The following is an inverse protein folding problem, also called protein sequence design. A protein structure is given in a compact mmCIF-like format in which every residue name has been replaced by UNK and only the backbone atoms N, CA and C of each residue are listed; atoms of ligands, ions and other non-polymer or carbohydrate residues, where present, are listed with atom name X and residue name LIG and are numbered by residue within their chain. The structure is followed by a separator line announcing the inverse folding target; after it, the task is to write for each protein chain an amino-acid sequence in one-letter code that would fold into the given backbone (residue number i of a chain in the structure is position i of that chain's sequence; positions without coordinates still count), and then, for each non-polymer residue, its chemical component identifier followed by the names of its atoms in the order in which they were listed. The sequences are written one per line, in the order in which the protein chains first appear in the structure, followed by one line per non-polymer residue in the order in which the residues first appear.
data_IF_878937615938
#
_entry.id   IF_878937615938
#
_cell.length_a   1.000
_cell.length_b   1.000
_cell.length_c   1.000
_cell.angle_alpha   90.00
_cell.angle_beta   90.00
_cell.angle_gamma   90.00
#
_symmetry.space_group_name_H-M   'P 1'
#
loop_
_entity.id
_entity.type
_entity.pdbx_description
1 polymer ?
#
# COMPACT_ATOMS: atom_id res chain seq x y z
N UNK A 1 -15.18 8.24 0.07
CA UNK A 1 -14.51 8.88 1.14
C UNK A 1 -13.50 9.72 0.59
N UNK A 2 -13.24 10.75 1.56
CA UNK A 2 -12.63 11.86 1.23
C UNK A 2 -10.74 11.75 1.57
N UNK A 3 -10.30 11.38 0.80
CA UNK A 3 -8.37 11.25 1.26
C UNK A 3 -7.90 11.97 1.89
N UNK A 4 -7.23 11.79 2.89
CA UNK A 4 -6.21 12.99 4.04
C UNK A 4 -4.96 12.16 3.89
N UNK A 5 -4.20 13.56 3.11
CA UNK A 5 -2.60 13.55 3.50
C UNK A 5 -2.30 14.66 4.96
N UNK A 6 -1.46 14.04 6.24
CA UNK A 6 -0.90 14.35 6.96
C UNK A 6 0.17 15.04 6.81
N UNK A 7 0.44 16.26 7.01
CA UNK A 7 1.82 17.53 6.35
C UNK A 7 2.77 18.08 7.74
N UNK A 8 3.78 17.19 8.28
CA UNK A 8 4.09 17.66 9.03
C UNK A 8 5.59 18.30 9.20
N UNK A 9 6.21 19.21 10.06
CA UNK A 9 7.48 19.09 10.18
C UNK A 9 8.19 18.68 11.04
N UNK A 10 7.73 17.94 11.63
CA UNK A 10 8.14 16.95 12.64
C UNK A 10 8.68 15.50 12.23
N UNK A 11 9.84 14.67 12.14
CA UNK A 11 10.13 13.55 11.44
C UNK A 11 9.88 12.85 12.42
N UNK A 12 9.53 12.98 13.46
CA UNK A 12 9.44 12.04 14.80
C UNK A 12 9.04 10.65 14.06
N UNK A 13 9.43 9.92 14.71
CA UNK A 13 8.49 8.26 13.93
C UNK A 13 7.23 7.98 14.63
N UNK A 14 7.38 8.55 15.83
CA UNK A 14 6.05 8.37 16.88
C UNK A 14 4.60 8.79 16.51
N UNK A 15 5.33 10.36 15.89
CA UNK A 15 3.72 11.12 15.34
C UNK A 15 3.49 10.33 13.64
N UNK A 16 4.48 9.72 13.30
CA UNK A 16 3.53 9.53 12.18
C UNK A 16 3.06 8.05 12.04
N UNK A 17 3.23 6.89 13.38
CA UNK A 17 2.25 6.35 13.79
C UNK A 17 1.31 6.74 13.69
N UNK A 18 1.14 7.70 14.89
CA UNK A 18 0.18 7.75 15.23
C UNK A 18 -0.83 9.04 14.25
N UNK A 19 -0.26 9.57 13.13
CA UNK A 19 -1.28 9.97 12.22
C UNK A 19 -1.82 9.10 11.57
N UNK A 20 -1.10 7.87 10.79
CA UNK A 20 -1.26 7.13 10.11
C UNK A 20 -2.39 5.97 10.28
N UNK A 21 -2.26 5.95 12.01
CA UNK A 21 -3.27 5.14 12.94
C UNK A 21 -4.82 5.72 13.48
N UNK A 22 -4.50 7.21 12.84
CA UNK A 22 -5.97 8.04 12.99
C UNK A 22 -6.51 8.14 11.61
N UNK A 23 -5.87 7.27 10.75
CA UNK A 23 -6.64 6.90 9.26
C UNK A 23 -5.87 7.43 8.60
N UNK A 24 -5.20 8.68 8.51
CA UNK A 24 -4.52 9.36 7.24
C UNK A 24 -4.03 8.45 5.82
N UNK A 25 -4.70 8.59 4.53
CA UNK A 25 -4.23 8.11 3.70
C UNK A 25 -2.43 8.11 3.34
N UNK A 26 -1.97 8.88 3.70
CA UNK A 26 -0.57 9.54 3.50
C UNK A 26 -0.24 10.28 4.42
N UNK A 27 0.75 10.18 4.52
CA UNK A 27 2.28 10.75 5.73
C UNK A 27 3.41 11.98 4.39
N UNK A 28 3.51 13.07 5.20
CA UNK A 28 4.68 14.20 4.25
C UNK A 28 4.93 14.33 5.23
N UNK A 29 6.57 14.54 5.60
CA UNK A 29 7.29 15.70 6.15
C UNK A 29 7.25 16.57 4.73
N UNK A 30 7.81 18.20 5.97
CA UNK A 30 7.62 19.10 4.78
C UNK A 30 9.31 18.91 4.20
N UNK A 31 9.91 18.06 4.32
CA UNK A 31 11.60 17.79 3.54
C UNK A 31 11.25 17.07 2.53
N UNK A 32 10.19 17.00 2.43
CA UNK A 32 9.71 15.52 0.86
C UNK A 32 9.59 16.77 -0.30
N UNK A 33 10.02 16.85 -1.46
CA UNK A 33 9.94 17.58 -2.86
C UNK A 33 8.41 17.55 -2.80
N UNK A 34 8.50 19.11 -3.86
CA UNK A 34 7.17 19.42 -3.89
C UNK A 34 6.59 18.26 -5.26
N UNK A 35 7.53 17.76 -6.36
CA UNK A 35 6.96 16.80 -7.19
C UNK A 35 6.56 15.42 -6.55
N UNK A 36 6.91 14.86 -5.19
CA UNK A 36 6.60 14.07 -4.55
C UNK A 36 4.93 14.60 -4.23
N UNK A 37 4.91 15.22 -3.29
CA UNK A 37 3.61 15.66 -2.74
C UNK A 37 2.62 15.91 -3.86
N UNK A 38 3.05 16.07 -5.16
CA UNK A 38 2.00 16.40 -6.22
C UNK A 38 1.88 15.03 -7.16
N UNK A 39 2.93 14.25 -7.00
CA UNK A 39 2.32 12.62 -7.39
C UNK A 39 1.81 12.03 -6.24
N UNK A 40 1.64 12.00 -5.02
CA UNK A 40 0.80 11.58 -4.30
C UNK A 40 -0.61 12.04 -4.24
N UNK A 41 -0.79 13.42 -4.42
CA UNK A 41 -1.84 13.65 -4.76
C UNK A 41 -2.78 13.13 -5.76
N UNK A 42 -1.55 13.34 -6.86
CA UNK A 42 -2.70 13.22 -8.37
C UNK A 42 -2.81 11.49 -8.16
N UNK A 43 -2.58 10.79 -7.57
CA UNK A 43 -2.72 9.54 -7.25
C UNK A 43 -3.70 9.00 -5.91
N UNK A 44 -4.11 10.04 -5.21
CA UNK A 44 -5.33 10.27 -4.14
C UNK A 44 -6.82 10.60 -5.14
N UNK A 45 -5.96 11.70 -6.03
CA UNK A 45 -7.73 12.22 -7.11
C UNK A 45 -7.85 10.94 -8.03
N UNK A 46 -6.70 10.52 -8.89
CA UNK A 46 -7.39 9.55 -10.00
C UNK A 46 -8.27 8.58 -9.17
N UNK A 47 -8.30 8.06 -8.34
CA UNK A 47 -8.48 7.20 -6.83
C UNK A 47 -9.81 7.50 -6.70
N UNK A 48 -10.10 8.63 -6.14
CA UNK A 48 -11.84 9.27 -6.14
C UNK A 48 -12.25 9.30 -7.76
N UNK A 49 -11.49 9.80 -8.84
CA UNK A 49 -12.72 9.64 -9.98
C UNK A 49 -12.76 8.15 -10.33
N UNK A 50 -11.78 7.35 -10.29
CA UNK A 50 -11.67 5.92 -10.43
C UNK A 50 -13.19 4.58 -9.74
N UNK A 51 -13.43 5.55 -8.93
CA UNK A 51 -14.31 4.60 -7.61
C UNK A 51 -16.09 5.26 -7.86
N UNK A 52 -15.94 6.39 -8.88
CA UNK A 52 -17.34 6.61 -9.47
C UNK A 52 -17.38 6.10 -11.09
N UNK A 53 -16.34 5.51 -11.81
CA UNK A 53 -16.98 4.56 -13.15
C UNK A 53 -16.27 3.33 -12.65
N UNK A 54 -17.13 2.13 -13.08
CA UNK A 54 -17.40 0.90 -13.71
C UNK A 54 -15.96 0.59 -14.13
N UNK A 55 -15.00 -0.71 -13.56
CA UNK A 55 -13.83 -0.93 -13.87
C UNK A 55 -14.05 -1.89 -15.70
N UNK A 56 -13.24 -0.62 -16.40
CA UNK A 56 -13.55 -0.69 -18.10
C UNK A 56 -12.29 -1.75 -18.03
N UNK A 57 -12.76 -3.00 -19.22
CA UNK A 57 -12.54 -4.14 -19.46
C UNK A 57 -10.83 -4.76 -20.15
N UNK A 58 -10.18 -3.36 -20.03
CA UNK A 58 -9.08 -3.87 -20.42
C UNK A 58 -7.98 -3.02 -20.54
N UNK A 59 -7.50 -2.90 -19.26
CA UNK A 59 -6.47 -2.26 -18.81
C UNK A 59 -5.15 -3.33 -18.05
N UNK A 60 -4.30 -2.97 -18.18
CA UNK A 60 -2.86 -4.21 -17.96
C UNK A 60 -3.25 -4.77 -16.84
N UNK A 61 -3.80 -5.49 -16.22
CA UNK A 61 -3.69 -6.03 -14.95
C UNK A 61 -2.82 -6.87 -14.86
N UNK A 62 -2.16 -7.11 -13.29
CA UNK A 62 -1.27 -8.56 -12.95
C UNK A 62 -2.20 -9.80 -12.34
N UNK A 63 -2.28 -10.68 -12.45
CA UNK A 63 -2.96 -11.63 -11.28
C UNK A 63 -1.94 -12.56 -10.62
N UNK A 64 -2.39 -12.55 -9.34
CA UNK A 64 -1.02 -13.74 -8.75
C UNK A 64 -1.96 -14.35 -7.89
N UNK A 65 -2.52 -15.29 -8.32
CA UNK A 65 -3.33 -16.32 -7.93
C UNK A 65 -4.84 -15.50 -7.67
N UNK A 66 -5.48 -15.38 -6.53
CA UNK A 66 -6.89 -14.62 -5.61
C UNK A 66 -6.44 -13.27 -5.89
N UNK A 67 -4.97 -12.65 -6.21
CA UNK A 67 -4.81 -10.88 -6.17
C UNK A 67 -5.24 -10.72 -7.65
N UNK A 68 -5.27 -9.84 -7.95
CA UNK A 68 -5.20 -9.00 -9.52
C UNK A 68 -4.80 -7.45 -8.81
N UNK A 69 -3.92 -7.02 -9.31
CA UNK A 69 -3.60 -5.70 -9.12
C UNK A 69 -3.54 -4.66 -10.29
N UNK A 70 -3.90 -3.21 -10.87
CA UNK A 70 -4.32 -2.35 -11.63
C UNK A 70 -3.54 -1.28 -11.08
N UNK A 71 -2.05 -1.36 -11.86
CA UNK A 71 -1.14 -0.67 -11.65
C UNK A 71 -1.46 1.01 -12.48
N UNK A 72 -1.88 1.04 -13.35
CA UNK A 72 -2.56 2.53 -13.70
C UNK A 72 -3.27 2.96 -12.37
N UNK A 73 -3.91 2.12 -11.82
CA UNK A 73 -5.20 2.94 -11.14
C UNK A 73 -4.52 2.82 -9.34
N UNK A 74 -3.26 2.31 -9.37
CA UNK A 74 -2.63 2.18 -7.69
C UNK A 74 -3.77 0.93 -6.72
N UNK A 75 -4.43 -0.11 -7.48
CA UNK A 75 -5.76 -0.42 -7.20
C UNK A 75 -5.29 -1.97 -6.77
N UNK A 76 -6.26 -2.80 -5.91
CA UNK A 76 -6.05 -4.31 -6.01
C UNK A 76 -7.49 -5.10 -5.86
N UNK A 77 -7.82 -5.88 -6.16
CA UNK A 77 -8.64 -7.10 -6.26
C UNK A 77 -8.29 -7.85 -5.75
N UNK A 78 -9.06 -8.85 -4.28
CA UNK A 78 -8.63 -10.23 -3.94
C UNK A 78 -10.37 -11.18 -4.16
N UNK A 79 -9.92 -12.24 -5.18
CA UNK A 79 -11.26 -13.15 -5.28
C UNK A 79 -12.37 -12.17 -5.85
N UNK A 80 -11.64 -11.18 -6.77
CA UNK A 80 -12.37 -10.36 -7.68
C UNK A 80 -13.25 -8.87 -6.85
N UNK A 81 -12.80 -9.19 -5.73
CA UNK A 81 -13.96 -7.79 -4.36
C UNK A 81 -12.84 -6.94 -4.62
N UNK A 82 -12.61 -5.11 -4.27
CA UNK A 82 -11.85 -4.50 -4.33
C UNK A 82 -11.42 -4.62 -2.64
N UNK A 83 -10.21 -4.30 -2.76
CA UNK A 83 -10.00 -4.00 -1.06
C UNK A 83 -9.17 -2.77 -1.14
N UNK A 84 -10.11 -1.99 -0.01
CA UNK A 84 -9.86 -0.54 -0.22
C UNK A 84 -8.44 0.18 0.98
N UNK A 85 -7.04 -0.11 0.11
CA UNK A 85 -6.03 0.00 0.29
C UNK A 85 -5.57 1.59 -0.09
N UNK A 86 -4.61 2.19 0.64
CA UNK A 86 -4.07 3.43 0.34
C UNK A 86 -3.09 3.62 -0.90
N UNK A 87 -2.53 4.04 -1.77
CA UNK A 87 -1.78 4.53 -2.48
C UNK A 87 -0.34 3.44 -2.21
N UNK A 88 -0.12 4.01 -0.94
CA UNK A 88 1.07 3.51 -0.05
C UNK A 88 1.13 2.05 -0.15
N UNK A 89 0.04 1.59 0.53
CA UNK A 89 -0.37 -0.08 0.76
C UNK A 89 -0.46 -0.65 -0.69
N UNK A 90 -0.68 -0.03 -1.82
CA UNK A 90 -0.83 -0.72 -2.78
C UNK A 90 0.94 -1.13 -3.35
N UNK A 91 1.46 0.36 -3.31
CA UNK A 91 2.94 0.03 -3.74
C UNK A 91 3.87 -1.19 -2.73
N UNK A 92 3.39 -1.20 -1.48
CA UNK A 92 3.64 -2.35 -0.62
C UNK A 92 3.44 -3.47 -1.21
N UNK A 93 2.59 -3.94 -1.64
CA UNK A 93 1.66 -5.25 -2.50
C UNK A 93 2.43 -5.39 -3.86
N UNK A 94 2.48 -4.05 -4.58
CA UNK A 94 3.03 -4.30 -5.50
C UNK A 94 4.50 -4.97 -5.86
N UNK A 95 4.92 -4.22 -4.86
CA UNK A 95 6.70 -5.01 -4.44
C UNK A 95 7.08 -6.13 -3.84
N UNK A 96 6.10 -6.77 -3.09
CA UNK A 96 5.89 -7.76 -3.07
C UNK A 96 5.56 -8.78 -3.56
N UNK A 97 4.70 -8.53 -4.33
CA UNK A 97 4.49 -9.39 -5.60
C UNK A 97 4.67 -9.44 -7.04
N UNK A 98 5.94 -8.45 -7.39
CA UNK A 98 7.18 -8.63 -8.00
C UNK A 98 7.41 -9.77 -8.45
N UNK A 99 7.84 -9.83 -7.09
CA UNK A 99 8.57 -11.41 -7.23
C UNK A 99 8.05 -12.38 -6.33
N UNK A 100 6.80 -13.41 -6.75
CA UNK A 100 6.02 -14.06 -5.14
C UNK A 100 7.14 -14.73 -4.45
N UNK A 101 7.18 -15.22 -3.81
CA UNK A 101 7.76 -16.33 -2.78
C UNK A 101 9.29 -15.31 -2.11
N UNK A 102 9.68 -14.95 -2.97
CA UNK A 102 10.83 -13.79 -2.55
C UNK A 102 10.81 -12.97 -1.29
N UNK A 103 11.96 -12.85 -0.12
CA UNK A 103 11.62 -12.21 1.18
C UNK A 103 12.50 -10.75 0.58
N UNK A 104 11.48 -9.91 1.16
CA UNK A 104 11.41 -8.30 0.78
C UNK A 104 11.69 -7.74 1.98
N UNK A 105 13.04 -7.27 2.19
CA UNK A 105 13.54 -6.28 3.26
C UNK A 105 12.80 -5.46 3.36
N UNK A 106 12.95 -4.60 4.38
CA UNK A 106 12.28 -3.65 4.88
C UNK A 106 12.34 -2.15 4.15
N UNK A 107 13.66 -2.22 3.66
CA UNK A 107 13.88 -0.90 2.36
C UNK A 107 13.60 -0.97 0.94
N UNK A 108 13.12 -2.45 0.92
CA UNK A 108 13.15 -2.53 -0.40
C UNK A 108 11.73 -2.41 -0.81
N UNK A 109 10.69 -2.68 0.08
CA UNK A 109 9.22 -2.01 0.82
C UNK A 109 8.81 -0.32 0.83
N UNK A 110 10.16 0.23 1.29
CA UNK A 110 9.86 1.56 1.07
C UNK A 110 9.48 1.91 -0.37
N UNK A 111 8.77 3.16 -0.39
CA UNK A 111 8.65 3.94 -1.22
C UNK A 111 9.61 5.23 -1.67
N UNK A 112 10.19 5.21 -2.79
CA UNK A 112 11.35 6.16 -3.04
C UNK A 112 12.76 6.26 -1.65
N UNK A 113 13.32 6.54 -1.63
CA UNK A 113 15.16 6.32 -1.04
C UNK A 113 14.58 7.25 0.31
N UNK A 114 13.34 7.69 0.59
CA UNK A 114 13.00 8.46 1.83
C UNK A 114 13.62 7.66 2.51
N UNK A 115 14.21 7.21 3.87
CA UNK A 115 14.33 7.09 5.12
C UNK A 115 13.12 6.75 6.20
N UNK A 116 12.47 5.81 5.47
CA UNK A 116 10.95 5.46 5.93
C UNK A 116 11.51 4.41 7.15
N UNK A 117 10.97 4.75 8.50
CA UNK A 117 11.27 3.76 9.21
C UNK A 117 10.93 2.36 9.35
N UNK A 118 11.73 1.53 9.60
CA UNK A 118 11.42 0.20 9.53
C UNK A 118 9.64 0.13 10.42
N UNK A 119 9.26 0.43 11.47
CA UNK A 119 8.11 0.82 11.85
C UNK A 119 6.55 1.07 11.17
N UNK A 120 7.08 1.89 9.70
CA UNK A 120 5.91 2.31 8.93
C UNK A 120 5.64 1.05 7.92
N UNK A 121 6.67 0.31 7.21
CA UNK A 121 6.45 -0.96 6.55
C UNK A 121 5.64 -1.84 7.50
N UNK A 122 5.84 -2.01 8.68
CA UNK A 122 5.57 -3.06 10.05
C UNK A 122 3.82 -2.58 9.73
N UNK A 123 3.81 -1.13 10.19
CA UNK A 123 2.28 -0.89 10.00
C UNK A 123 1.99 -0.72 9.12
N UNK A 124 2.03 -0.79 7.77
CA UNK A 124 1.66 -0.76 6.81
C UNK A 124 1.07 -2.76 6.23
N UNK A 125 1.78 -3.21 6.37
CA UNK A 125 1.89 -4.89 6.49
C UNK A 125 0.70 -5.13 7.68
N UNK A 126 0.51 -4.56 8.56
CA UNK A 126 -0.63 -4.83 9.76
C UNK A 126 -1.98 -4.34 9.12
N UNK A 127 -1.44 -2.84 8.73
CA UNK A 127 -3.28 -2.27 7.80
C UNK A 127 -3.67 -3.30 6.66
N UNK A 128 -2.92 -3.71 6.09
CA UNK A 128 -2.43 -4.46 4.66
C UNK A 128 -3.69 -5.99 4.92
N UNK A 129 -3.37 -6.81 5.76
CA UNK A 129 -3.71 -7.80 6.36
C UNK A 129 -5.08 -7.38 7.01
N UNK A 130 -5.03 -6.70 7.91
CA UNK A 130 -6.40 -6.18 8.24
C UNK A 130 -7.64 -6.02 7.37
N UNK A 131 -7.34 -5.33 5.82
CA UNK A 131 -8.22 -4.73 4.92
C UNK A 131 -8.32 -6.45 4.28
N UNK A 132 -7.33 -7.42 3.83
CA UNK A 132 -8.07 -8.09 3.20
C UNK A 132 -8.67 -9.45 4.06
N UNK A 133 -8.00 -9.22 5.07
CA UNK A 133 -9.01 -9.98 5.98
C UNK A 133 -10.51 -9.67 6.41
N UNK A 134 -10.87 -8.23 6.13
CA UNK A 134 -12.07 -7.88 5.97
C UNK A 134 -13.31 -8.84 4.95
N UNK A 135 -12.03 -8.78 3.94
CA UNK A 135 -12.87 -9.68 2.29
C UNK A 135 -12.86 -11.26 2.72
N UNK A 136 -11.63 -11.65 3.60
CA UNK A 136 -11.38 -12.97 3.34
C UNK A 136 -11.03 -13.65 4.67
N UNK A 137 -11.14 -14.04 6.00
CA UNK A 137 -10.76 -14.33 7.61
C UNK A 137 -9.79 -15.12 7.08
N UNK A 138 -9.34 -15.77 5.98
CA UNK A 138 -8.58 -16.93 5.82
C UNK A 138 -7.38 -16.27 5.28
N UNK A 139 -7.03 -15.03 5.08
CA UNK A 139 -6.34 -14.34 4.24
C UNK A 139 -4.95 -14.71 4.73
N UNK A 140 -3.75 -15.44 4.40
CA UNK A 140 -2.55 -15.44 5.00
C UNK A 140 -1.52 -15.23 3.66
N UNK A 141 -1.91 -14.84 2.54
CA UNK A 141 -0.34 -14.54 1.61
C UNK A 141 0.15 -14.00 1.48
N UNK A 142 0.56 -12.87 2.98
CA UNK A 142 1.52 -11.74 3.57
C UNK A 142 2.10 -12.62 4.41
N UNK A 143 3.12 -13.32 4.47
CA UNK A 143 4.16 -13.73 5.77
C UNK A 143 5.42 -13.17 6.22
N UNK A 144 5.68 -13.40 7.56
CA UNK A 144 6.58 -12.52 7.92
C UNK A 144 7.75 -13.28 7.88
N UNK A 145 8.98 -13.39 7.14
CA UNK A 145 10.52 -13.75 8.07
C UNK A 145 10.75 -12.86 9.05
N UNK A 146 10.66 -13.49 10.11
CA UNK A 146 11.52 -12.71 11.35
C UNK A 146 13.10 -12.55 11.23
N UNK A 147 13.16 -11.20 11.48
CA UNK A 147 14.83 -10.57 10.97
C UNK A 147 14.97 -9.86 9.63
N UNK A 148 14.09 -10.66 8.83
CA UNK A 148 14.86 -10.53 7.23
C UNK A 148 13.66 -9.48 6.31
N UNK A 149 12.36 -9.42 6.41
CA UNK A 149 11.43 -8.83 6.11
C UNK A 149 9.88 -9.96 5.87
N UNK A 150 8.99 -9.59 4.64
CA UNK A 150 8.19 -9.67 4.27
C UNK A 150 7.82 -10.57 2.59
N UNK A 151 7.33 -11.55 2.29
CA UNK A 151 7.21 -12.45 1.06
C UNK A 151 5.48 -12.42 1.13
N UNK A 152 5.59 -12.38 -0.38
CA UNK A 152 4.10 -12.83 -1.00
C UNK A 152 3.88 -14.30 -1.25
N UNK A 153 2.99 -15.09 -0.12
CA UNK A 153 3.24 -16.61 -1.41
C UNK A 153 1.66 -16.73 -2.03
N UNK A 154 2.09 -17.38 -2.59
CA UNK A 154 1.26 -18.07 -4.00
C UNK A 154 -0.21 -18.77 -3.08
N UNK A 155 -0.92 -18.29 -3.49
CA UNK A 155 -2.41 -19.67 -2.95
C UNK A 155 -1.99 -20.55 -3.33
N UNK A 156 -2.13 -21.45 -2.37
CA UNK A 156 -1.68 -22.95 -2.27
C UNK A 156 -3.55 -23.40 -3.00
#
# INVERSE_FOLDING_TARGET
RLPIILMTARGEQDDKIYGLNLGADEYCTKDHSMDYLVAVINSLIRRIEMDQQPPSVDRRKKSIGSLEIYPEEARATWRGEFVDITPGEYWIIERLVELPGAIKAHRQLMIHDVEVSRNTVTSNIKRIRKKFKQLDDTFCAIETDHGRGYCWQKDR
#
